data_IF_068868324239
#
_entry.id   IF_068868324239
#
_cell.length_a   1.000
_cell.length_b   1.000
_cell.length_c   1.000
_cell.angle_alpha   90.00
_cell.angle_beta   90.00
_cell.angle_gamma   90.00
#
_symmetry.space_group_name_H-M   'P 1'
#
loop_
_entity.id
_entity.type
_entity.pdbx_description
1 polymer ?
#
# COMPACT_ATOMS: atom_id res chain seq x y z
N UNK A 1 -14.08 26.70 4.79
CA UNK A 1 -12.38 26.81 5.74
C UNK A 1 -11.59 26.89 4.62
N UNK A 2 -10.58 27.47 4.97
CA UNK A 2 -9.39 27.74 3.77
C UNK A 2 -8.47 26.46 3.90
N UNK A 3 -8.93 25.79 2.99
CA UNK A 3 -7.62 24.61 2.79
C UNK A 3 -6.40 25.04 2.86
N UNK A 4 -5.44 24.50 3.79
CA UNK A 4 -3.90 24.95 4.18
C UNK A 4 -3.42 25.20 2.34
N UNK A 5 -2.99 25.63 1.88
CA UNK A 5 -2.59 25.98 0.13
C UNK A 5 -1.03 25.26 0.45
N UNK A 6 -0.79 24.45 1.17
CA UNK A 6 0.73 23.87 1.43
C UNK A 6 0.95 22.04 1.81
N UNK A 7 0.96 21.32 1.20
CA UNK A 7 1.01 20.05 2.48
C UNK A 7 1.43 19.88 2.84
N UNK A 8 0.88 19.59 4.23
CA UNK A 8 1.59 19.21 5.58
C UNK A 8 2.73 18.46 5.46
N UNK A 9 4.21 18.68 5.64
CA UNK A 9 5.75 17.85 5.94
C UNK A 9 5.71 17.17 7.10
N UNK A 10 5.28 15.85 7.16
CA UNK A 10 5.04 14.93 8.38
C UNK A 10 6.45 14.33 8.75
N UNK A 11 7.62 14.47 7.53
CA UNK A 11 9.20 13.81 8.10
C UNK A 11 9.62 14.97 6.89
N UNK A 12 10.72 15.00 7.32
CA UNK A 12 12.20 15.47 6.54
C UNK A 12 12.10 14.85 4.95
N UNK A 13 12.80 15.29 3.74
CA UNK A 13 12.91 14.42 2.91
C UNK A 13 14.24 13.79 2.95
N UNK A 14 15.27 14.30 3.77
CA UNK A 14 16.59 13.92 4.33
C UNK A 14 16.24 12.15 4.62
N UNK A 15 15.42 12.28 6.11
CA UNK A 15 14.62 10.65 6.94
C UNK A 15 14.08 9.93 5.95
N UNK A 16 13.42 10.59 4.72
CA UNK A 16 12.90 9.51 3.87
C UNK A 16 14.37 8.83 3.14
N UNK A 17 15.17 9.76 2.67
CA UNK A 17 15.81 9.00 1.94
C UNK A 17 17.23 8.32 2.82
N UNK A 18 16.91 8.89 4.05
CA UNK A 18 17.68 8.09 4.84
C UNK A 18 17.29 6.30 5.16
N UNK A 19 16.12 6.35 5.14
CA UNK A 19 15.69 5.24 5.14
C UNK A 19 15.93 4.08 3.72
N UNK A 20 15.68 5.43 2.79
CA UNK A 20 15.88 4.58 1.38
C UNK A 20 17.58 3.58 1.20
N UNK A 21 18.46 4.17 2.31
CA UNK A 21 19.95 3.94 2.07
C UNK A 21 19.74 2.94 3.13
N UNK A 22 19.01 1.91 3.66
CA UNK A 22 19.39 1.38 4.69
C UNK A 22 18.99 0.04 3.89
N UNK A 23 19.56 -0.95 4.75
CA UNK A 23 19.10 -2.82 4.13
C UNK A 23 18.10 -2.94 4.14
N UNK A 24 17.41 -3.90 3.14
CA UNK A 24 16.29 -3.93 2.40
C UNK A 24 15.64 -5.10 3.62
N UNK A 25 15.00 -5.31 4.59
CA UNK A 25 14.57 -6.60 5.21
C UNK A 25 14.07 -8.00 4.53
N UNK A 26 13.46 -7.77 3.13
CA UNK A 26 13.09 -8.71 2.38
C UNK A 26 14.44 -9.07 1.68
N UNK A 27 15.78 -8.23 1.45
CA UNK A 27 16.63 -8.72 0.74
C UNK A 27 16.27 -8.19 -1.03
N UNK A 28 15.46 -7.05 -1.16
CA UNK A 28 14.72 -6.81 -2.43
C UNK A 28 15.01 -5.30 -2.92
N UNK A 29 15.46 -5.37 -3.87
CA UNK A 29 15.95 -3.90 -4.68
C UNK A 29 14.90 -3.00 -4.68
N UNK A 30 15.39 -1.50 -4.63
CA UNK A 30 14.64 -0.17 -4.49
C UNK A 30 13.71 -0.27 -5.77
N UNK A 31 12.45 -0.02 -5.61
CA UNK A 31 11.48 0.13 -6.73
C UNK A 31 11.06 -0.91 -7.25
N UNK A 32 11.34 -2.26 -6.74
CA UNK A 32 11.11 -3.24 -7.46
C UNK A 32 9.91 -4.29 -6.95
N UNK A 33 8.97 -4.13 -5.85
CA UNK A 33 8.17 -4.53 -5.22
C UNK A 33 7.17 -3.36 -5.10
N UNK A 34 6.18 -3.83 -4.36
CA UNK A 34 4.60 -2.93 -4.02
C UNK A 34 4.24 -3.71 -2.92
N UNK A 35 4.05 -2.61 -1.60
CA UNK A 35 3.42 -2.90 -0.69
C UNK A 35 1.97 -3.34 -0.68
N UNK A 36 1.46 -4.27 -0.35
CA UNK A 36 -0.05 -4.80 -0.56
C UNK A 36 -0.45 -4.87 1.04
N UNK A 37 -1.22 -3.82 1.55
CA UNK A 37 -1.59 -3.86 2.93
C UNK A 37 -3.26 -4.30 2.46
N UNK A 38 -3.23 -5.60 2.65
CA UNK A 38 -5.00 -5.92 2.34
C UNK A 38 -5.59 -6.16 4.02
N UNK A 39 -4.87 -6.14 4.83
CA UNK A 39 -5.71 -6.64 6.22
C UNK A 39 -5.42 -5.57 6.83
N UNK A 40 -6.88 -5.50 8.02
CA UNK A 40 -7.21 -4.75 8.95
C UNK A 40 -8.00 -4.80 10.05
N UNK A 41 -8.00 -4.42 11.13
CA UNK A 41 -8.65 -4.75 11.96
C UNK A 41 -10.38 -5.00 12.49
N UNK A 42 -11.02 -4.79 11.22
CA UNK A 42 -11.85 -4.55 10.77
C UNK A 42 -12.34 -5.11 9.36
N UNK A 43 -13.22 -7.11 9.64
CA UNK A 43 -13.52 -7.21 8.16
C UNK A 43 -13.92 -6.67 7.14
N UNK A 44 -14.58 -5.64 7.79
CA UNK A 44 -16.01 -5.00 6.80
C UNK A 44 -15.11 -3.90 5.96
N UNK A 45 -14.08 -3.01 6.51
CA UNK A 45 -12.92 -2.90 5.65
C UNK A 45 -12.07 -3.61 4.66
N UNK A 46 -12.17 -5.06 4.61
CA UNK A 46 -11.41 -5.70 3.27
C UNK A 46 -11.99 -5.45 2.25
N UNK A 47 -10.83 -5.58 1.52
CA UNK A 47 -11.27 -5.30 -0.28
C UNK A 47 -11.30 -6.26 -0.24
N UNK A 48 -11.85 -6.91 -1.50
CA UNK A 48 -12.32 -8.29 -2.07
C UNK A 48 -11.04 -9.06 -2.20
N UNK A 49 -11.07 -9.94 -1.72
CA UNK A 49 -9.59 -11.49 -2.16
C UNK A 49 -9.65 -11.37 -3.76
N UNK A 50 -10.26 -11.50 -4.37
CA UNK A 50 -10.28 -11.79 -6.02
C UNK A 50 -9.55 -10.69 -6.48
N UNK A 51 -9.93 -9.84 -5.74
CA UNK A 51 -9.34 -8.28 -6.60
C UNK A 51 -7.82 -8.35 -6.31
N UNK A 52 -7.69 -8.82 -4.94
CA UNK A 52 -6.33 -8.51 -4.77
C UNK A 52 -4.72 -9.38 -5.49
N UNK A 53 -5.60 -10.66 -5.93
CA UNK A 53 -5.42 -11.52 -6.48
C UNK A 53 -4.60 -11.03 -8.01
N UNK A 54 -6.10 -10.22 -8.58
CA UNK A 54 -5.77 -9.98 -9.72
C UNK A 54 -5.10 -9.11 -10.00
N UNK A 55 -4.93 -7.86 -9.14
CA UNK A 55 -4.30 -6.69 -8.53
C UNK A 55 -2.42 -7.53 -8.43
N UNK A 56 -2.46 -8.42 -7.73
CA UNK A 56 -1.35 -9.02 -7.61
C UNK A 56 -0.85 -9.96 -8.88
N UNK A 57 -1.25 -10.64 -9.61
CA UNK A 57 -0.92 -10.68 -11.16
C UNK A 57 -0.45 -9.75 -12.09
N UNK A 58 -1.33 -8.64 -11.88
CA UNK A 58 -1.22 -7.62 -13.05
C UNK A 58 0.44 -6.79 -12.54
N UNK A 59 0.54 -6.59 -11.20
CA UNK A 59 2.14 -6.01 -10.76
C UNK A 59 2.92 -7.14 -11.17
N UNK A 60 2.95 -8.64 -11.49
CA UNK A 60 4.06 -8.95 -11.68
C UNK A 60 4.14 -9.41 -13.50
N UNK A 61 3.05 -8.95 -13.86
CA UNK A 61 3.39 -8.86 -15.43
C UNK A 61 4.16 -7.37 -15.91
N UNK A 62 4.07 -6.86 -15.13
CA UNK A 62 4.97 -5.32 -15.12
C UNK A 62 6.68 -5.25 -13.88
N UNK A 63 6.79 -6.62 -13.88
CA UNK A 63 7.96 -6.82 -13.37
C UNK A 63 8.10 -6.10 -11.73
N UNK A 64 7.02 -6.48 -11.43
CA UNK A 64 6.53 -5.74 -9.75
C UNK A 64 6.40 -6.60 -8.38
N UNK A 65 7.26 -7.18 -7.93
CA UNK A 65 6.96 -8.17 -6.89
C UNK A 65 5.47 -7.62 -6.02
N UNK A 66 4.82 -8.19 -5.55
CA UNK A 66 3.50 -7.49 -4.93
C UNK A 66 4.17 -8.56 -3.17
N UNK A 67 4.04 -7.76 -2.57
CA UNK A 67 4.11 -8.19 -0.99
C UNK A 67 2.82 -8.24 -0.23
N UNK A 68 2.48 -9.23 0.37
CA UNK A 68 1.39 -9.71 1.32
C UNK A 68 1.82 -9.77 2.65
N UNK A 69 2.17 -8.39 3.33
CA UNK A 69 2.42 -8.67 4.61
C UNK A 69 1.49 -8.85 5.76
N UNK A 70 1.38 -9.35 6.86
CA UNK A 70 0.19 -9.53 7.74
C UNK A 70 0.36 -9.49 9.69
N UNK A 71 -0.04 -8.51 10.49
CA UNK A 71 -0.09 -8.82 11.82
C UNK A 71 -0.33 -10.09 12.83
N UNK A 72 -0.94 -10.92 12.07
CA UNK A 72 -1.47 -11.92 12.93
C UNK A 72 -1.32 -12.98 12.18
N UNK A 73 -1.69 -14.17 12.71
CA UNK A 73 -2.16 -15.75 11.80
C UNK A 73 -3.08 -15.73 11.07
N UNK A 74 -4.28 -15.00 11.44
CA UNK A 74 -5.40 -15.01 10.45
C UNK A 74 -4.89 -14.66 9.36
N UNK A 75 -4.59 -12.95 9.60
CA UNK A 75 -4.13 -12.63 8.66
C UNK A 75 -2.98 -12.77 7.40
N UNK A 76 -1.45 -13.93 7.78
CA UNK A 76 -0.65 -14.63 7.59
C UNK A 76 -1.38 -15.94 6.31
N UNK A 77 -2.32 -16.54 7.11
CA UNK A 77 -3.31 -17.64 5.81
C UNK A 77 -3.56 -16.76 4.91
N UNK A 78 -4.24 -15.35 4.80
CA UNK A 78 -4.91 -15.38 3.88
C UNK A 78 -3.77 -14.21 3.20
N UNK A 79 -2.78 -14.02 3.55
CA UNK A 79 -1.61 -13.39 2.43
C UNK A 79 -0.88 -15.16 1.86
N UNK A 80 -0.86 -15.78 2.35
CA UNK A 80 -0.30 -17.08 2.33
C UNK A 80 -1.24 -17.73 0.65
N UNK A 81 -2.55 -17.85 0.68
CA UNK A 81 -3.60 -17.92 0.21
C UNK A 81 -3.83 -16.72 -1.09
N UNK A 82 -3.59 -15.26 -0.92
CA UNK A 82 -3.05 -14.42 -2.16
C UNK A 82 -2.02 -14.87 -2.70
N UNK A 83 -0.76 -15.16 -2.09
CA UNK A 83 0.71 -15.31 -2.83
C UNK A 83 0.86 -16.38 -3.80
N UNK A 84 -0.16 -17.48 -3.29
CA UNK A 84 -0.29 -18.74 -3.97
C UNK A 84 -0.96 -18.94 -5.35
N UNK A 85 -2.05 -17.77 -5.37
CA UNK A 85 -2.77 -17.65 -6.91
C UNK A 85 -1.95 -16.62 -7.32
N UNK A 86 -1.07 -15.73 -6.68
CA UNK A 86 -0.41 -14.37 -7.16
C UNK A 86 1.24 -14.30 -7.18
N UNK A 87 1.42 -15.64 -8.46
CA UNK A 87 2.73 -16.81 -8.72
C UNK A 87 3.86 -16.17 -8.60
N UNK A 88 4.19 -15.55 -7.96
CA UNK A 88 5.80 -14.75 -7.76
C UNK A 88 5.30 -13.35 -6.51
N UNK A 89 4.45 -13.31 -5.30
CA UNK A 89 4.32 -12.82 -4.76
C UNK A 89 4.90 -13.47 -3.40
N UNK A 90 5.08 -12.59 -2.16
CA UNK A 90 5.86 -12.68 -1.26
C UNK A 90 4.96 -12.47 -0.08
N UNK A 91 5.10 -13.38 0.77
CA UNK A 91 4.47 -13.10 1.94
C UNK A 91 5.99 -12.90 3.06
N UNK A 92 5.87 -11.72 3.73
CA UNK A 92 7.09 -11.51 4.40
C UNK A 92 7.15 -12.74 5.35
N UNK A 93 8.34 -12.54 6.54
CA UNK A 93 8.22 -12.70 7.39
C UNK A 93 7.97 -11.72 8.39
N UNK A 94 7.07 -11.67 9.79
CA UNK A 94 6.89 -10.82 10.75
C UNK A 94 7.79 -9.67 11.14
N UNK A 95 7.56 -8.31 10.46
CA UNK A 95 8.52 -7.15 10.41
C UNK A 95 8.69 -6.39 11.67
N UNK A 96 9.10 -5.65 12.23
CA UNK A 96 9.09 -4.15 12.86
C UNK A 96 7.91 -3.49 12.36
N UNK A 97 8.23 -2.10 13.22
CA UNK A 97 7.82 -0.79 12.95
C UNK A 97 8.79 -0.14 12.31
N UNK A 98 9.67 0.05 12.53
CA UNK A 98 10.96 0.34 12.36
C UNK A 98 11.55 0.06 10.84
N UNK A 99 11.29 -1.03 10.61
CA UNK A 99 11.33 -2.47 9.55
C UNK A 99 10.38 -1.72 8.17
N UNK A 100 9.09 -1.42 8.54
CA UNK A 100 7.92 -1.20 8.66
C UNK A 100 7.97 0.18 7.27
N UNK A 101 9.05 1.24 8.04
CA UNK A 101 9.09 2.07 7.36
C UNK A 101 10.14 2.23 6.39
N UNK A 102 11.60 1.37 6.29
CA UNK A 102 12.33 1.07 5.23
C UNK A 102 11.28 0.30 4.31
N UNK A 103 10.89 -0.42 4.54
CA UNK A 103 10.14 -1.11 3.13
C UNK A 103 9.24 -0.91 2.73
N UNK A 104 8.32 0.90 3.12
CA UNK A 104 7.54 1.34 2.77
C UNK A 104 8.39 2.54 1.71
N UNK A 105 9.24 3.12 2.04
CA UNK A 105 10.39 3.83 1.67
C UNK A 105 11.01 3.35 0.36
N UNK A 106 11.51 2.44 0.93
CA UNK A 106 12.27 1.48 -0.94
C UNK A 106 11.22 0.98 -1.96
N UNK A 107 9.81 0.81 -0.98
CA UNK A 107 8.84 0.25 -2.33
C UNK A 107 8.73 1.24 -3.66
N UNK A 108 8.46 0.79 -4.93
CA UNK A 108 7.78 1.34 -5.51
C UNK A 108 6.66 1.97 -5.80
N UNK A 109 5.72 1.60 -4.53
CA UNK A 109 4.46 1.85 -4.52
C UNK A 109 3.79 1.43 -3.64
N UNK A 110 2.43 1.68 -2.46
CA UNK A 110 2.12 1.19 -1.37
C UNK A 110 0.43 1.29 -2.19
N UNK A 111 -0.06 0.15 -2.14
CA UNK A 111 -1.56 -0.22 -2.42
C UNK A 111 -2.15 -0.71 -1.01
N UNK A 112 -2.84 0.14 -0.15
CA UNK A 112 -3.74 -0.73 0.64
C UNK A 112 -5.02 -0.37 1.05
N UNK A 113 -6.05 -1.12 1.85
CA UNK A 113 -7.36 -0.50 2.65
C UNK A 113 -6.61 0.48 3.70
N UNK A 114 -8.00 1.19 4.40
CA UNK A 114 -8.02 2.07 5.35
C UNK A 114 -7.36 1.02 6.55
N UNK A 115 -5.67 1.29 6.97
CA UNK A 115 -5.38 0.94 7.80
C UNK A 115 -3.57 1.46 8.20
N UNK A 116 -3.39 1.77 9.41
CA UNK A 116 -2.54 2.48 9.94
C UNK A 116 -0.46 2.63 8.80
N UNK A 117 -0.51 1.25 8.40
CA UNK A 117 0.33 1.48 7.36
C UNK A 117 0.20 1.63 5.66
N UNK A 118 -0.75 1.99 5.20
CA UNK A 118 -0.80 2.45 4.23
C UNK A 118 -0.88 4.08 4.44
N UNK A 119 -1.82 4.14 5.18
CA UNK A 119 -2.01 5.94 5.72
C UNK A 119 0.21 6.45 6.05
N UNK A 120 0.65 5.47 6.74
CA UNK A 120 1.69 5.79 6.77
C UNK A 120 3.03 6.12 5.95
N UNK A 121 2.51 5.44 4.64
CA UNK A 121 2.88 5.56 3.24
C UNK A 121 2.96 6.98 2.69
N UNK A 122 1.48 7.19 3.20
CA UNK A 122 0.77 8.61 2.18
C UNK A 122 1.86 10.22 3.29
N UNK A 123 2.07 9.89 4.45
CA UNK A 123 2.63 10.32 5.45
C UNK A 123 4.20 10.39 4.83
N UNK A 124 5.18 9.86 4.66
CA UNK A 124 5.86 9.05 3.84
C UNK A 124 6.17 10.33 3.00
N UNK A 125 5.09 10.42 2.11
CA UNK A 125 4.71 11.13 0.87
C UNK A 125 5.76 9.95 -0.31
N UNK A 126 5.30 8.83 0.26
CA UNK A 126 5.06 7.55 -1.15
C UNK A 126 4.00 7.46 -1.95
N UNK A 127 4.48 7.34 -3.65
CA UNK A 127 3.36 6.86 -3.89
C UNK A 127 2.32 6.09 -3.41
N UNK A 128 1.27 5.94 -3.08
CA UNK A 128 0.39 5.54 -2.23
C UNK A 128 -1.19 5.22 -3.01
N UNK A 129 -1.73 4.32 -3.14
CA UNK A 129 -3.53 4.12 -3.37
C UNK A 129 -3.87 3.72 -2.10
N UNK A 130 -5.27 4.32 -1.98
CA UNK A 130 -5.73 4.19 -0.30
C UNK A 130 -6.94 3.58 -1.10
N UNK A 131 -7.74 2.57 -0.53
CA UNK A 131 -8.80 1.86 -0.52
C UNK A 131 -9.88 1.87 0.26
N UNK A 132 -10.58 2.47 0.17
CA UNK A 132 -12.31 2.91 0.95
C UNK A 132 -13.30 1.78 0.90
N UNK A 133 -13.83 0.56 1.86
CA UNK A 133 -14.75 -0.17 1.34
C UNK A 133 -15.79 0.16 2.78
N UNK A 134 -15.64 0.29 3.67
CA UNK A 134 -16.67 0.72 4.99
C UNK A 134 -16.07 2.22 5.54
N UNK A 135 -15.25 2.33 5.40
CA UNK A 135 -14.71 3.73 6.33
C UNK A 135 -15.11 5.32 5.07
N UNK A 136 -15.50 6.64 5.72
CA UNK A 136 -15.47 7.81 4.98
C UNK A 136 -14.75 7.89 4.72
N UNK A 137 -14.20 8.03 3.33
CA UNK A 137 -13.44 8.86 2.80
C UNK A 137 -12.63 9.78 3.74
N UNK A 138 -13.50 10.98 3.52
CA UNK A 138 -12.65 12.06 4.30
C UNK A 138 -12.51 12.22 5.63
N UNK A 139 -12.62 10.80 6.31
CA UNK A 139 -11.73 11.16 7.40
C UNK A 139 -10.69 10.70 7.48
N UNK A 140 -9.97 10.01 6.93
CA UNK A 140 -8.29 9.30 6.92
C UNK A 140 -7.65 9.91 5.33
N UNK A 141 -8.53 10.18 4.58
CA UNK A 141 -8.14 10.33 3.07
C UNK A 141 -6.51 11.36 3.15
N UNK A 142 -5.31 10.43 2.12
CA UNK A 142 -4.27 11.88 2.07
C UNK A 142 -4.62 12.83 0.83
N UNK A 143 -4.69 13.62 1.27
CA UNK A 143 -4.74 14.53 0.31
C UNK A 143 -3.97 16.34 0.05
N UNK A 144 -2.68 16.00 0.45
CA UNK A 144 -1.45 16.69 0.35
C UNK A 144 -0.72 16.34 -0.57
N UNK A 145 -0.73 15.45 -1.29
CA UNK A 145 0.04 15.23 -2.45
C UNK A 145 -0.43 14.66 -3.68
N UNK A 146 -0.25 14.73 -4.98
CA UNK A 146 -0.25 14.21 -5.75
C UNK A 146 -0.42 12.74 -6.40
N UNK A 147 0.78 12.29 -5.34
CA UNK A 147 1.41 11.01 -5.29
C UNK A 147 0.38 9.63 -4.10
N UNK A 148 -0.80 10.47 -3.40
CA UNK A 148 -2.01 10.03 -3.19
C UNK A 148 -3.46 9.54 -3.92
N UNK A 149 -3.07 8.48 -4.05
CA UNK A 149 -4.77 8.40 -4.75
C UNK A 149 -5.46 7.49 -4.09
N UNK A 150 -7.00 8.22 -3.22
CA UNK A 150 -7.82 7.86 -2.78
C UNK A 150 -9.00 7.01 -3.63
N UNK A 151 -9.57 6.19 -3.60
CA UNK A 151 -10.36 5.47 -4.00
C UNK A 151 -11.50 4.69 -2.91
N UNK A 152 -12.88 4.74 -3.69
CA UNK A 152 -13.97 4.11 -2.80
C UNK A 152 -14.75 5.24 -1.72
N UNK A 153 -15.23 4.64 -1.19
CA UNK A 153 -15.95 5.17 0.00
C UNK A 153 -17.22 4.24 0.94
N UNK A 154 -17.56 5.03 1.73
CA UNK A 154 -18.35 3.70 2.35
C UNK A 154 -19.39 3.24 1.70
N UNK A 155 -19.29 1.96 2.01
CA UNK A 155 -20.27 1.16 1.10
C UNK A 155 -20.22 1.00 -0.28
N UNK A 156 -18.99 1.63 -0.89
CA UNK A 156 -18.72 1.89 -2.15
C UNK A 156 -17.45 2.02 -2.78
N UNK A 157 -16.71 0.10 -2.20
CA UNK A 157 -15.55 0.11 -2.41
C UNK A 157 -14.90 0.15 -4.07
N UNK A 158 -13.72 0.50 -4.44
CA UNK A 158 -13.37 0.45 -5.77
C UNK A 158 -13.42 -0.76 -6.71
N UNK A 159 -13.54 -0.70 -7.79
CA UNK A 159 -13.27 -1.92 -8.38
C UNK A 159 -12.00 -2.50 -9.00
N UNK A 160 -11.50 -3.45 -9.22
CA UNK A 160 -10.06 -3.46 -9.72
C UNK A 160 -9.28 -3.03 -10.89
N UNK A 161 -10.42 -2.36 -11.75
CA UNK A 161 -9.73 -1.40 -12.93
C UNK A 161 -9.36 0.00 -12.57
N UNK A 162 -10.62 0.67 -11.02
CA UNK A 162 -10.08 2.05 -10.91
C UNK A 162 -8.57 1.34 -10.09
N UNK A 163 -8.29 0.66 -9.51
CA UNK A 163 -7.05 0.42 -8.75
C UNK A 163 -5.93 0.43 -9.41
N UNK A 164 -6.15 -0.22 -11.04
CA UNK A 164 -5.01 -0.43 -12.00
C UNK A 164 -4.28 0.87 -12.18
N UNK A 165 -6.08 1.74 -12.80
CA UNK A 165 -5.89 2.60 -13.04
C UNK A 165 -4.82 3.43 -12.58
N UNK A 166 -5.16 3.70 -11.17
CA UNK A 166 -4.29 4.48 -9.78
C UNK A 166 -2.97 3.75 -10.22
N UNK A 167 -3.04 2.48 -9.83
CA UNK A 167 -1.29 1.83 -10.16
C UNK A 167 -0.22 2.36 -11.07
N UNK A 168 -0.91 2.39 -12.46
CA UNK A 168 -0.43 2.88 -13.60
C UNK A 168 -0.20 4.46 -13.44
N UNK A 169 -1.05 5.26 -12.95
CA UNK A 169 -0.55 6.69 -13.20
C UNK A 169 0.60 6.79 -11.99
N UNK A 170 0.71 6.22 -11.12
CA UNK A 170 1.59 6.52 -9.81
C UNK A 170 2.92 5.57 -10.14
N UNK A 171 3.01 4.80 -11.23
CA UNK A 171 4.00 3.85 -11.36
C UNK A 171 4.33 4.38 -12.42
N UNK A 172 3.89 5.24 -13.56
CA UNK A 172 3.77 5.58 -14.67
C UNK A 172 4.35 4.56 -16.29
N UNK A 173 3.44 3.35 -15.89
CA UNK A 173 3.43 2.05 -16.43
C UNK A 173 2.60 2.67 -17.61
#
# INVERSE_FOLDING_TARGET
PNRISLPPQFYPDTFVQDLTLQSNPLGLGINQYVMCFHATARQAKCWDESYWIELGNYLISRNLTPVFPWGNTGEKEVSEALAKRAAGAIVPKAFSIEQAFVLIAQARLTVGVDTGLTHLSAILNRPTVEIYVDSPLWKTQGYWDTKIINLGDKGSPPNIAEVISAVDKLCNL
#
